data_IF_707911659385
#
_entry.id   IF_707911659385
#
_cell.length_a   1.000
_cell.length_b   1.000
_cell.length_c   1.000
_cell.angle_alpha   90.00
_cell.angle_beta   90.00
_cell.angle_gamma   90.00
#
_symmetry.space_group_name_H-M   'P 1'
#
loop_
_entity.id
_entity.type
_entity.pdbx_description
1 polymer ?
#
# COMPACT_ATOMS: atom_id res chain seq x y z
N UNK A 1 15.27 12.32 5.36
CA UNK A 1 15.15 10.87 5.17
C UNK A 1 14.92 11.07 3.52
N UNK A 2 15.23 9.97 2.98
CA UNK A 2 15.32 10.20 1.39
C UNK A 2 13.94 9.92 1.08
N UNK A 3 13.04 10.16 -0.12
CA UNK A 3 11.69 10.22 -0.51
C UNK A 3 11.92 8.52 -1.49
N UNK A 4 10.91 7.80 -0.57
CA UNK A 4 10.90 5.99 -1.13
C UNK A 4 9.56 6.40 -2.77
N UNK A 5 10.29 6.35 -3.57
CA UNK A 5 9.42 6.24 -4.95
C UNK A 5 8.80 4.61 -5.16
N UNK A 6 7.77 4.25 -5.21
CA UNK A 6 6.90 3.17 -5.70
C UNK A 6 6.19 3.34 -6.44
N UNK A 7 6.84 3.12 -7.92
CA UNK A 7 5.29 2.93 -9.06
C UNK A 7 4.65 2.15 -8.85
N UNK A 8 3.08 2.13 -9.29
CA UNK A 8 1.94 0.73 -9.13
C UNK A 8 2.44 0.48 -10.32
N UNK A 9 2.43 -1.19 -10.21
CA UNK A 9 2.33 -2.06 -11.64
C UNK A 9 1.33 -2.36 -12.11
N UNK A 10 0.04 -1.26 -12.31
CA UNK A 10 -1.74 -1.08 -11.95
C UNK A 10 -1.40 -0.41 -13.60
N UNK A 11 -0.09 0.42 -13.67
CA UNK A 11 -0.20 0.79 -14.86
C UNK A 11 0.90 0.49 -15.79
N UNK A 12 1.37 -0.81 -15.64
CA UNK A 12 2.29 -1.90 -16.73
C UNK A 12 1.28 -2.03 -17.89
N UNK A 13 2.13 -2.60 -19.02
CA UNK A 13 1.92 -3.17 -20.40
C UNK A 13 1.58 -4.49 -19.51
N UNK A 14 0.05 -4.59 -19.51
CA UNK A 14 0.03 -6.05 -18.77
C UNK A 14 0.14 -7.62 -20.24
N UNK A 15 0.77 -6.83 -21.63
CA UNK A 15 0.93 -7.80 -22.76
C UNK A 15 2.64 -8.17 -22.63
N UNK A 16 3.16 -7.73 -21.53
CA UNK A 16 4.65 -7.26 -21.44
C UNK A 16 5.33 -6.83 -20.01
N UNK A 17 4.46 -7.33 -19.25
CA UNK A 17 4.92 -7.38 -17.79
C UNK A 17 6.22 -7.69 -17.76
N UNK A 18 7.24 -8.59 -18.04
CA UNK A 18 8.82 -9.00 -17.57
C UNK A 18 9.17 -7.63 -18.18
N UNK A 19 9.46 -7.26 -19.63
CA UNK A 19 9.75 -5.84 -19.60
C UNK A 19 9.40 -4.55 -18.85
N UNK A 20 8.38 -4.31 -18.34
CA UNK A 20 8.17 -3.51 -17.80
C UNK A 20 8.52 -3.64 -16.01
N UNK A 21 8.59 -4.93 -15.73
CA UNK A 21 9.20 -5.22 -14.27
C UNK A 21 10.85 -4.85 -14.66
N UNK A 22 11.28 -5.17 -15.64
CA UNK A 22 13.01 -5.00 -15.67
C UNK A 22 13.01 -3.68 -15.77
N UNK A 23 12.29 -2.49 -16.59
CA UNK A 23 12.29 -1.27 -16.70
C UNK A 23 12.27 -0.80 -14.95
N UNK A 24 11.58 -0.92 -14.35
CA UNK A 24 11.15 -0.30 -12.95
C UNK A 24 12.14 -1.29 -11.95
N UNK A 25 13.03 -2.24 -11.89
CA UNK A 25 14.17 -2.63 -11.53
C UNK A 25 15.46 -2.06 -11.86
N UNK A 26 15.73 -1.51 -13.30
CA UNK A 26 16.76 -0.47 -13.88
C UNK A 26 16.58 0.87 -13.68
N UNK A 27 15.63 1.08 -13.15
CA UNK A 27 14.88 2.94 -12.63
C UNK A 27 15.58 3.03 -11.31
N UNK A 28 15.55 4.57 -10.82
CA UNK A 28 15.69 4.80 -9.79
C UNK A 28 14.40 4.60 -8.68
N UNK A 29 13.22 4.27 -9.31
CA UNK A 29 12.80 3.61 -8.20
C UNK A 29 13.10 2.87 -7.09
N UNK A 30 12.36 2.68 -5.85
CA UNK A 30 13.10 2.42 -4.73
C UNK A 30 12.33 0.90 -4.12
N UNK A 31 10.85 0.74 -4.51
CA UNK A 31 9.92 -0.26 -4.22
C UNK A 31 8.88 -0.68 -5.95
N UNK A 32 8.40 -1.75 -5.92
CA UNK A 32 7.23 -2.07 -6.66
C UNK A 32 5.80 -1.52 -5.88
N UNK A 33 4.52 -0.96 -6.38
CA UNK A 33 3.44 -0.66 -5.50
C UNK A 33 3.07 -1.71 -6.42
N UNK A 34 2.04 -2.67 -6.03
CA UNK A 34 1.23 -3.53 -6.21
C UNK A 34 -0.31 -3.48 -6.06
N UNK A 35 -1.19 -2.90 -6.71
CA UNK A 35 -2.83 -2.83 -6.33
C UNK A 35 -3.58 -4.13 -6.61
N UNK A 36 -3.89 -4.60 -5.31
CA UNK A 36 -4.82 -5.61 -5.66
C UNK A 36 -6.28 -5.64 -5.13
N UNK A 37 -7.09 -5.45 -5.90
CA UNK A 37 -8.99 -5.17 -6.08
C UNK A 37 -9.49 -6.21 -6.31
N UNK A 38 -10.87 -6.33 -5.76
CA UNK A 38 -11.47 -7.88 -5.27
C UNK A 38 -12.87 -7.52 -6.25
N UNK A 39 -13.25 -6.28 -7.12
CA UNK A 39 -14.89 -5.88 -7.25
C UNK A 39 -15.42 -5.60 -6.42
N UNK A 40 -15.12 -6.09 -5.17
CA UNK A 40 -16.37 -5.58 -3.69
C UNK A 40 -15.71 -4.28 -3.20
N UNK A 41 -14.87 -4.16 -2.09
CA UNK A 41 -14.48 -3.60 -1.67
C UNK A 41 -14.11 -1.87 -2.45
N UNK A 42 -13.70 -2.13 -3.84
CA UNK A 42 -13.85 -1.37 -4.73
C UNK A 42 -14.58 -2.10 -5.85
N UNK A 43 -15.08 -0.92 -6.90
CA UNK A 43 -15.69 -1.18 -8.06
C UNK A 43 -14.91 -1.42 -9.04
N UNK A 44 -13.50 -1.87 -9.12
CA UNK A 44 -12.87 -3.15 -10.12
C UNK A 44 -12.46 -3.83 -9.62
N UNK A 45 -11.64 -4.65 -10.83
CA UNK A 45 -10.85 -5.96 -10.42
C UNK A 45 -9.31 -5.76 -11.16
N UNK A 46 -8.36 -5.95 -10.26
CA UNK A 46 -7.09 -5.43 -10.67
C UNK A 46 -6.34 -7.24 -11.01
N UNK A 47 -5.70 -7.45 -10.45
CA UNK A 47 -4.98 -8.88 -10.44
C UNK A 47 -4.89 -9.53 -9.01
N UNK A 48 -4.37 -10.68 -9.05
CA UNK A 48 -3.96 -11.70 -7.45
C UNK A 48 -2.67 -12.33 -8.05
N UNK A 49 -2.51 -13.01 -6.98
CA UNK A 49 -1.37 -13.79 -6.89
C UNK A 49 -0.16 -14.38 -8.38
N UNK A 50 -0.69 -14.61 -8.89
CA UNK A 50 -0.49 -15.18 -10.24
C UNK A 50 0.70 -14.06 -11.06
N UNK A 51 0.45 -12.88 -10.81
CA UNK A 51 0.86 -11.29 -11.35
C UNK A 51 2.14 -11.16 -10.15
N UNK A 52 1.52 -11.51 -8.64
CA UNK A 52 2.67 -11.02 -7.77
C UNK A 52 3.69 -12.00 -7.68
N UNK A 53 3.56 -13.73 -8.18
CA UNK A 53 4.57 -14.93 -8.06
C UNK A 53 5.21 -14.07 -9.16
N UNK A 54 4.85 -13.83 -10.78
CA UNK A 54 5.06 -13.68 -11.96
C UNK A 54 6.48 -12.19 -11.41
N UNK A 55 6.01 -11.17 -10.38
CA UNK A 55 6.72 -9.87 -10.13
C UNK A 55 8.21 -10.59 -9.49
N UNK A 56 7.59 -11.32 -8.35
CA UNK A 56 8.48 -11.97 -7.49
C UNK A 56 9.92 -12.54 -8.07
N UNK A 57 9.84 -13.09 -8.74
CA UNK A 57 10.75 -14.05 -9.82
C UNK A 57 11.60 -13.20 -10.30
N UNK A 58 11.51 -11.71 -11.02
CA UNK A 58 12.19 -10.86 -11.75
C UNK A 58 12.43 -9.91 -10.84
N UNK A 59 11.57 -9.23 -9.41
CA UNK A 59 12.09 -8.07 -8.69
C UNK A 59 13.13 -8.05 -8.04
N UNK A 60 14.19 -7.35 -8.03
CA UNK A 60 14.96 -7.09 -7.23
C UNK A 60 14.64 -5.94 -6.11
N UNK A 61 13.71 -5.07 -6.14
CA UNK A 61 13.28 -4.23 -5.35
C UNK A 61 12.09 -4.87 -4.16
N UNK A 62 11.97 -4.22 -2.94
CA UNK A 62 10.89 -4.42 -2.00
C UNK A 62 9.39 -4.34 -2.74
N UNK A 63 8.30 -5.72 -2.59
CA UNK A 63 7.30 -5.09 -3.10
C UNK A 63 6.47 -4.59 -1.98
N UNK A 64 5.99 -3.70 -1.71
CA UNK A 64 4.83 -3.16 -1.10
C UNK A 64 3.41 -3.77 -1.95
N UNK A 65 2.55 -4.00 -1.39
CA UNK A 65 1.78 -4.72 -1.73
C UNK A 65 0.02 -3.97 -1.36
N UNK A 66 -0.62 -3.16 -1.88
CA UNK A 66 -1.53 -2.64 -1.36
C UNK A 66 -2.97 -3.18 -1.96
N UNK A 67 -3.81 -3.88 -1.00
CA UNK A 67 -4.85 -4.85 -1.09
C UNK A 67 -6.13 -4.01 -0.70
N UNK A 68 -6.84 -4.12 -1.87
CA UNK A 68 -8.17 -3.21 -1.81
C UNK A 68 -9.11 -4.15 -1.71
N UNK A 69 -9.55 -5.13 -0.55
CA UNK A 69 -10.29 -5.99 -0.67
C UNK A 69 -11.12 -6.27 0.21
N UNK A 70 -12.08 -7.20 0.65
CA UNK A 70 -12.69 -6.98 1.73
C UNK A 70 -12.22 -8.57 2.75
N UNK A 71 -12.28 -8.61 3.57
CA UNK A 71 -12.11 -9.89 4.68
C UNK A 71 -10.55 -10.10 4.01
N UNK A 72 -9.42 -9.05 4.46
CA UNK A 72 -8.09 -9.29 4.18
C UNK A 72 -7.14 -10.78 5.04
N UNK A 73 -7.91 -10.77 5.70
CA UNK A 73 -7.31 -11.85 6.98
C UNK A 73 -7.10 -13.31 6.40
N UNK A 74 -8.29 -13.64 5.68
CA UNK A 74 -8.12 -14.96 4.94
C UNK A 74 -7.26 -14.95 4.06
N UNK A 75 -6.41 -13.96 3.39
CA UNK A 75 -5.30 -14.03 2.41
C UNK A 75 -3.92 -14.25 2.96
N UNK A 76 -3.35 -13.10 4.13
CA UNK A 76 -2.08 -12.80 4.09
C UNK A 76 -1.18 -13.82 4.22
N UNK A 77 -1.68 -15.44 4.72
CA UNK A 77 -0.74 -16.00 4.55
C UNK A 77 -0.52 -16.58 2.93
N UNK A 78 -1.23 -15.95 1.73
CA UNK A 78 -0.97 -16.59 0.82
C UNK A 78 -0.27 -15.30 0.60
N UNK A 79 -0.56 -13.96 0.57
CA UNK A 79 0.76 -12.77 0.12
C UNK A 79 1.91 -13.54 0.71
N UNK A 80 1.88 -13.60 2.01
CA UNK A 80 3.44 -13.99 2.53
C UNK A 80 3.87 -15.07 1.64
N UNK A 81 3.33 -16.07 1.10
CA UNK A 81 4.20 -17.34 -0.05
C UNK A 81 4.07 -16.65 -1.05
N UNK A 82 3.35 -15.98 -2.01
CA UNK A 82 3.39 -15.00 -2.77
C UNK A 82 4.65 -14.18 -2.96
N UNK A 83 5.76 -13.80 -2.47
CA UNK A 83 6.55 -13.30 -1.84
C UNK A 83 6.50 -11.88 -1.76
N UNK A 84 5.43 -11.35 -1.04
CA UNK A 84 5.10 -9.97 -0.79
C UNK A 84 5.70 -9.47 0.55
N UNK A 85 6.56 -8.16 0.70
CA UNK A 85 7.27 -7.65 1.60
C UNK A 85 6.47 -6.74 2.70
N UNK A 86 5.52 -5.99 1.71
CA UNK A 86 5.41 -4.86 3.25
C UNK A 86 3.58 -5.61 2.74
N UNK A 87 2.81 -5.85 3.05
CA UNK A 87 1.29 -5.84 3.32
C UNK A 87 0.25 -4.83 3.86
N UNK A 88 -0.36 -4.07 2.92
CA UNK A 88 -1.03 -3.03 3.11
C UNK A 88 -2.51 -3.18 2.81
N UNK A 89 -3.40 -3.24 4.51
CA UNK A 89 -4.77 -3.58 4.21
C UNK A 89 -5.51 -2.33 4.85
N UNK A 90 -6.40 -2.22 4.46
CA UNK A 90 -7.45 -1.02 4.59
C UNK A 90 -7.98 -1.01 5.96
N UNK A 91 -7.81 0.04 6.74
CA UNK A 91 -8.84 0.18 8.19
C UNK A 91 -10.45 -0.27 7.74
N UNK A 92 -11.14 0.41 6.81
CA UNK A 92 -12.23 0.01 6.51
C UNK A 92 -12.66 -1.28 6.22
N UNK A 93 -11.83 -2.42 5.59
CA UNK A 93 -11.81 -3.32 5.30
C UNK A 93 -11.61 -4.42 6.68
N UNK A 94 -10.64 -4.15 7.48
CA UNK A 94 -10.67 -4.69 9.01
C UNK A 94 -11.52 -5.11 9.71
N UNK A 95 -12.14 -5.64 10.24
CA UNK A 95 -13.21 -5.87 11.62
C UNK A 95 -12.45 -6.11 13.29
N UNK A 96 -11.19 -6.59 12.78
CA UNK A 96 -10.29 -6.61 14.42
C UNK A 96 -8.73 -6.49 13.91
N UNK A 97 -8.52 -4.72 13.47
CA UNK A 97 -7.19 -4.77 12.64
C UNK A 97 -6.01 -4.82 13.61
N UNK A 98 -6.03 -4.79 14.80
CA UNK A 98 -4.81 -5.27 15.63
C UNK A 98 -4.70 -6.55 15.92
N UNK A 99 -5.54 -7.26 15.24
CA UNK A 99 -5.33 -8.84 14.90
C UNK A 99 -4.75 -9.10 13.80
N UNK A 100 -5.26 -8.39 12.67
CA UNK A 100 -5.01 -8.08 11.31
C UNK A 100 -3.18 -7.92 10.98
N UNK A 101 -3.32 -6.67 11.81
CA UNK A 101 -1.13 -6.18 12.11
C UNK A 101 -0.75 -7.19 12.37
N UNK A 102 -0.94 -7.80 13.94
CA UNK A 102 -0.22 -9.13 14.17
C UNK A 102 -0.38 -10.33 13.42
N UNK A 103 -1.32 -10.39 13.06
CA UNK A 103 -1.03 -11.81 11.70
C UNK A 103 -0.50 -11.68 10.42
N UNK A 104 -0.40 -10.23 9.54
CA UNK A 104 1.02 -9.86 8.83
C UNK A 104 2.07 -9.92 9.42
N UNK A 105 2.44 -9.92 10.75
CA UNK A 105 3.89 -9.72 10.90
C UNK A 105 4.08 -10.79 11.33
N UNK A 106 3.60 -11.80 11.95
CA UNK A 106 3.40 -13.27 12.44
C UNK A 106 3.75 -13.68 11.00
N UNK A 107 2.81 -13.76 9.79
CA UNK A 107 3.60 -14.16 8.54
C UNK A 107 4.96 -14.03 7.77
N UNK A 108 5.90 -12.82 8.37
CA UNK A 108 6.75 -12.21 8.45
C UNK A 108 6.78 -10.74 7.13
N UNK A 109 5.82 -10.35 6.79
CA UNK A 109 5.96 -9.14 6.42
C UNK A 109 5.83 -7.73 7.28
N UNK A 110 5.89 -6.95 6.79
CA UNK A 110 5.80 -5.40 6.86
C UNK A 110 4.07 -5.33 7.34
N UNK A 111 3.54 -4.93 8.42
CA UNK A 111 2.00 -4.16 8.63
C UNK A 111 1.94 -2.94 7.62
N UNK A 112 0.97 -2.47 7.11
CA UNK A 112 0.80 -1.33 6.64
C UNK A 112 -0.20 -1.29 6.70
N UNK A 113 -0.95 -0.24 7.01
CA UNK A 113 -2.83 0.23 7.03
C UNK A 113 -2.86 1.17 5.70
N UNK A 114 -3.87 1.30 5.10
CA UNK A 114 -4.27 2.44 4.33
C UNK A 114 -5.60 3.16 4.59
N UNK A 115 -5.54 4.44 4.49
CA UNK A 115 -7.28 4.85 5.12
C UNK A 115 -7.68 5.97 4.03
N UNK A 116 -9.04 5.94 3.53
CA UNK A 116 -9.51 6.39 2.61
C UNK A 116 -9.14 7.62 3.05
N UNK A 117 -9.72 7.99 2.09
CA UNK A 117 -9.70 9.92 2.37
C UNK A 117 -10.85 10.62 2.99
N UNK A 118 -11.65 10.28 3.34
CA UNK A 118 -12.52 10.02 4.24
C UNK A 118 -12.64 9.86 5.91
N UNK A 119 -11.98 8.97 5.94
CA UNK A 119 -11.30 8.10 6.93
C UNK A 119 -10.30 8.81 8.03
N UNK A 120 -10.82 9.79 9.52
CA UNK A 120 -9.57 10.11 10.10
C UNK A 120 -8.56 9.27 10.48
N UNK A 121 -7.24 10.15 11.03
CA UNK A 121 -6.21 9.45 11.14
C UNK A 121 -6.23 9.37 12.68
N UNK A 122 -7.13 9.59 13.56
CA UNK A 122 -6.93 9.42 14.92
C UNK A 122 -7.81 7.87 15.28
N UNK A 123 -8.20 7.04 14.11
CA UNK A 123 -8.78 5.47 14.15
C UNK A 123 -7.63 4.66 14.25
N UNK A 124 -5.90 5.44 14.08
CA UNK A 124 -4.67 4.78 14.05
C UNK A 124 -4.57 4.74 15.20
N UNK A 125 -4.70 5.27 16.79
CA UNK A 125 -4.39 6.50 17.59
C UNK A 125 -3.56 4.85 18.70
N UNK A 126 -4.15 3.67 18.57
CA UNK A 126 -4.45 2.92 19.48
C UNK A 126 -3.08 1.41 18.93
N UNK A 127 -2.84 1.87 17.54
CA UNK A 127 -2.07 0.55 16.80
C UNK A 127 -1.32 0.98 16.52
N UNK A 128 -0.97 2.70 15.97
CA UNK A 128 0.53 3.13 15.15
C UNK A 128 1.45 2.75 15.06
N UNK A 129 2.07 2.56 16.57
CA UNK A 129 2.88 2.22 17.57
C UNK A 129 3.72 0.68 16.62
N UNK A 130 2.81 -0.17 16.25
CA UNK A 130 3.23 -1.31 15.70
C UNK A 130 3.38 -1.54 14.11
N UNK A 131 2.54 -0.80 13.76
CA UNK A 131 2.26 -0.30 12.10
C UNK A 131 4.16 0.13 11.46
N UNK A 132 4.23 -0.45 10.62
CA UNK A 132 5.38 -0.53 9.59
C UNK A 132 5.38 0.89 8.76
N UNK A 133 3.88 0.88 8.25
CA UNK A 133 3.63 1.82 7.26
C UNK A 133 2.34 2.41 7.28
N UNK A 134 1.62 3.31 6.65
CA UNK A 134 0.48 4.06 7.15
C UNK A 134 0.59 4.63 5.50
N UNK A 135 -0.25 4.20 4.73
CA UNK A 135 -0.79 4.66 3.87
C UNK A 135 -2.04 5.79 3.69
N UNK A 136 -1.88 6.70 3.30
CA UNK A 136 -2.94 7.53 3.03
C UNK A 136 -3.29 7.71 1.70
N UNK A 137 -4.72 7.71 1.19
CA UNK A 137 -5.35 7.22 0.08
C UNK A 137 -5.51 8.93 0.00
N UNK A 138 -4.94 9.55 -1.78
CA UNK A 138 -4.90 10.87 -2.02
C UNK A 138 -6.33 11.17 -3.16
N UNK A 139 -6.56 9.66 -3.23
CA UNK A 139 -7.90 9.47 -4.26
C UNK A 139 -8.73 8.47 -3.96
N UNK A 140 -10.31 8.64 -4.02
CA UNK A 140 -10.90 6.98 -3.89
C UNK A 140 -10.43 5.84 -4.37
N UNK A 141 -10.03 4.92 -3.83
CA UNK A 141 -9.36 3.67 -4.18
C UNK A 141 -10.21 2.88 -5.33
N UNK A 142 -9.77 2.29 -6.06
CA UNK A 142 -10.06 1.63 -7.76
C UNK A 142 -10.17 2.00 -8.62
N UNK A 143 -9.10 3.01 -8.94
CA UNK A 143 -9.06 3.25 -10.45
C UNK A 143 -7.48 3.95 -10.17
N UNK A 144 -6.69 3.84 -11.33
CA UNK A 144 -5.57 5.02 -11.68
C UNK A 144 -6.09 6.26 -12.27
N UNK A 145 -5.14 6.98 -12.53
CA UNK A 145 -5.32 8.26 -13.72
C UNK A 145 -6.00 9.17 -12.45
N UNK A 146 -6.51 9.18 -11.61
CA UNK A 146 -7.74 9.91 -10.96
C UNK A 146 -6.84 11.40 -9.57
N UNK A 147 -7.73 12.65 -10.18
CA UNK A 147 -7.18 13.76 -9.50
C UNK A 147 -6.88 13.76 -8.11
N UNK A 148 -5.36 14.35 -7.87
CA UNK A 148 -5.42 14.28 -6.29
C UNK A 148 -5.99 15.36 -5.16
N UNK A 149 -6.40 14.89 -4.35
CA UNK A 149 -7.30 15.38 -3.16
C UNK A 149 -6.32 15.75 -2.33
N UNK A 150 -6.98 17.13 -2.24
CA UNK A 150 -5.49 18.60 -1.51
C UNK A 150 -5.65 17.85 0.09
N UNK A 151 -6.76 17.71 0.79
CA UNK A 151 -7.17 17.06 1.93
C UNK A 151 -6.27 15.94 2.44
N UNK A 152 -5.70 15.47 1.81
CA UNK A 152 -4.78 14.07 2.10
C UNK A 152 -3.19 14.92 2.82
N UNK A 153 -3.12 16.28 2.45
CA UNK A 153 -1.89 16.89 2.46
C UNK A 153 -2.06 16.88 4.45
N UNK A 154 -2.91 17.17 4.89
CA UNK A 154 -3.48 17.55 5.93
C UNK A 154 -3.22 16.00 6.70
N UNK A 155 -3.73 15.40 6.35
CA UNK A 155 -4.06 13.84 6.61
C UNK A 155 -2.57 13.42 7.36
N UNK A 156 -1.33 13.53 6.49
CA UNK A 156 -0.08 13.48 6.55
C UNK A 156 0.93 14.38 7.36
N UNK A 157 0.00 15.30 7.36
CA UNK A 157 0.30 16.11 8.73
C UNK A 157 -0.12 15.52 10.28
N UNK A 158 -0.77 15.16 9.85
CA UNK A 158 -1.75 14.34 11.39
C UNK A 158 -0.54 13.01 11.62
N UNK A 159 -1.04 12.43 10.57
CA UNK A 159 -0.07 10.73 10.81
C UNK A 159 1.26 11.15 11.16
N UNK A 160 2.04 11.78 10.59
CA UNK A 160 3.48 12.42 11.23
C UNK A 160 3.34 12.95 12.41
N UNK A 161 2.86 13.59 12.75
CA UNK A 161 2.63 14.10 14.26
C UNK A 161 2.10 13.36 15.17
N UNK A 162 1.25 12.35 14.74
CA UNK A 162 0.45 11.20 15.82
C UNK A 162 1.83 10.09 15.87
N UNK A 163 2.84 9.87 14.88
CA UNK A 163 3.58 9.14 14.41
C UNK A 163 4.65 9.32 15.74
N UNK A 164 4.93 11.00 15.64
CA UNK A 164 5.94 10.95 17.20
C UNK A 164 5.32 11.20 18.01
N UNK A 165 4.07 11.37 18.62
CA UNK A 165 3.21 11.44 19.06
C UNK A 165 3.52 10.50 20.42
N UNK A 166 3.61 9.41 19.88
CA UNK A 166 3.49 7.65 20.11
C UNK A 166 5.12 7.04 19.80
N UNK A 167 5.75 7.88 19.23
CA UNK A 167 7.41 7.16 19.41
C UNK A 167 7.30 5.87 18.08
N UNK A 168 6.53 6.18 17.36
CA UNK A 168 6.32 5.23 16.16
C UNK A 168 7.70 4.97 15.30
N UNK A 169 7.92 3.77 14.53
CA UNK A 169 8.44 4.56 13.24
C UNK A 169 7.97 4.17 12.19
N UNK A 170 6.87 4.10 11.77
CA UNK A 170 6.13 3.78 10.37
C UNK A 170 6.61 4.73 9.44
N UNK A 171 6.79 4.33 8.46
CA UNK A 171 6.41 5.56 7.56
C UNK A 171 4.83 5.81 7.10
N UNK A 172 5.50 7.59 6.17
CA UNK A 172 3.89 7.25 5.57
C UNK A 172 3.87 7.62 4.16
N UNK A 173 3.23 6.65 3.46
CA UNK A 173 3.10 6.20 2.14
C UNK A 173 1.84 7.51 1.76
N UNK A 174 2.01 7.77 0.33
CA UNK A 174 0.33 9.06 -0.11
C UNK A 174 0.67 7.50 -1.80
N UNK A 175 -0.84 7.31 -1.43
CA UNK A 175 -1.19 6.66 -3.08
C UNK A 175 -2.32 7.89 -3.86
N UNK A 176 -2.61 7.64 -5.18
CA UNK A 176 -2.90 8.33 -5.89
C UNK A 176 -3.00 10.16 -6.58
N UNK A 177 -2.79 10.06 -7.64
CA UNK A 177 -2.89 11.55 -8.42
C UNK A 177 -1.39 12.14 -8.05
N UNK A 178 -0.05 11.31 -7.39
CA UNK A 178 0.86 12.23 -7.15
C UNK A 178 1.61 12.23 -8.28
N UNK A 179 2.08 13.46 -8.71
CA UNK A 179 2.62 13.91 -9.78
C UNK A 179 4.10 14.79 -9.33
N UNK A 180 4.74 15.41 -10.01
CA UNK A 180 5.48 16.89 -9.66
C UNK A 180 4.96 17.82 -9.32
N UNK A 181 3.87 18.28 -9.51
CA UNK A 181 3.83 19.07 -8.29
C UNK A 181 3.09 19.02 -7.29
N UNK A 182 1.73 18.12 -7.01
CA UNK A 182 1.80 17.44 -6.04
C UNK A 182 2.52 16.46 -4.70
N UNK A 183 3.77 16.07 -5.50
CA UNK A 183 4.73 15.34 -4.92
C UNK A 183 5.92 15.96 -4.16
N UNK A 184 5.48 17.48 -3.72
CA UNK A 184 6.59 18.66 -3.27
C UNK A 184 6.06 18.55 -1.62
#
# INVERSE_FOLDING_TARGET
MSVIIAPSILSCDFGNLERDFQLVNESQADWFHVDVMDGVFVPNISFGFPIIQALKKVANKTIDCHIMIVNPDQYITDFAKAGVDILTVHYEACTHLDRTIAAIQEAGMMAGVALNPHTPVSVLEHVIAKLDLVLIMSVNPGFGGQKFITEAIEKVKQTKALIAQKGSKALVEVDGGVNLETGK
#
